data_IF_148969886030
#
_entry.id   IF_148969886030
#
_cell.length_a   1.000
_cell.length_b   1.000
_cell.length_c   1.000
_cell.angle_alpha   90.00
_cell.angle_beta   90.00
_cell.angle_gamma   90.00
#
_symmetry.space_group_name_H-M   'P 1'
#
loop_
_entity.id
_entity.type
_entity.pdbx_description
1 polymer ?
#
# COMPACT_ATOMS: atom_id res chain seq x y z
N UNK A 1 -37.53 20.95 26.18
CA UNK A 1 -36.11 20.53 25.68
C UNK A 1 -35.50 21.69 24.85
N UNK A 2 -34.94 22.80 25.29
CA UNK A 2 -34.54 23.78 24.41
C UNK A 2 -32.96 23.53 23.03
N UNK A 3 -33.18 24.15 22.32
CA UNK A 3 -32.54 23.96 21.18
C UNK A 3 -31.65 25.32 21.42
N UNK A 4 -30.36 24.96 21.70
CA UNK A 4 -29.35 25.96 21.88
C UNK A 4 -28.93 26.70 19.96
N UNK A 5 -29.26 27.62 19.75
CA UNK A 5 -28.85 28.14 18.52
C UNK A 5 -26.98 28.74 18.70
N UNK A 6 -26.41 28.31 18.07
CA UNK A 6 -25.28 28.94 17.69
C UNK A 6 -25.09 29.73 17.04
N UNK A 7 -25.20 31.02 17.30
CA UNK A 7 -24.89 32.12 16.56
C UNK A 7 -23.05 32.38 15.98
N UNK A 8 -23.09 32.31 14.66
CA UNK A 8 -21.37 32.48 14.27
C UNK A 8 -21.49 33.87 13.90
N UNK A 9 -20.63 34.96 14.50
CA UNK A 9 -20.31 36.64 14.03
C UNK A 9 -19.58 36.19 12.93
N UNK A 10 -19.46 36.65 12.09
CA UNK A 10 -18.45 37.11 11.04
C UNK A 10 -18.22 38.29 10.95
N UNK A 11 -16.49 38.60 11.37
CA UNK A 11 -16.28 40.48 11.42
C UNK A 11 -15.60 40.48 10.24
N UNK A 12 -15.82 40.76 9.57
CA UNK A 12 -15.39 41.31 8.05
C UNK A 12 -13.63 42.21 8.31
N UNK A 13 -12.71 41.98 7.54
CA UNK A 13 -12.10 43.14 7.96
C UNK A 13 -11.85 44.40 7.73
N UNK A 14 -11.36 45.17 8.72
CA UNK A 14 -11.72 46.54 8.45
C UNK A 14 -11.17 47.60 6.83
N UNK A 15 -12.45 48.13 6.46
CA UNK A 15 -12.30 49.18 5.74
C UNK A 15 -13.87 48.79 5.10
N UNK A 16 -14.93 49.11 5.61
CA UNK A 16 -15.97 49.72 4.76
C UNK A 16 -17.18 49.81 5.47
N UNK A 17 -17.29 50.91 6.47
CA UNK A 17 -18.73 51.45 7.36
C UNK A 17 -19.73 51.72 6.78
N UNK A 18 -20.26 50.89 6.22
CA UNK A 18 -21.72 51.60 5.39
C UNK A 18 -22.89 50.70 4.53
N UNK A 19 -23.42 49.47 5.39
CA UNK A 19 -24.48 49.19 5.25
C UNK A 19 -24.49 48.19 6.60
N UNK A 20 -25.93 47.76 6.66
CA UNK A 20 -26.78 47.20 7.84
C UNK A 20 -26.19 45.91 7.77
N UNK A 21 -25.90 45.21 9.02
CA UNK A 21 -25.64 44.10 9.71
C UNK A 21 -26.45 43.01 8.74
N UNK A 22 -26.42 42.39 7.74
CA UNK A 22 -27.18 40.94 7.80
C UNK A 22 -27.34 40.45 8.81
N UNK A 23 -27.97 39.55 9.58
CA UNK A 23 -28.18 38.59 10.13
C UNK A 23 -28.66 37.63 9.46
N UNK A 24 -27.58 36.50 8.85
CA UNK A 24 -28.06 35.10 8.04
C UNK A 24 -28.64 34.27 9.36
N UNK A 25 -30.49 33.63 9.29
CA UNK A 25 -30.59 32.73 9.96
C UNK A 25 -30.19 31.50 9.16
N UNK A 26 -28.92 30.75 9.67
CA UNK A 26 -28.57 29.41 9.20
C UNK A 26 -29.39 28.17 9.43
N UNK A 27 -30.01 27.90 8.96
CA UNK A 27 -31.06 26.90 8.90
C UNK A 27 -30.47 25.25 9.35
N UNK A 28 -31.49 24.68 9.99
CA UNK A 28 -30.57 23.29 9.95
C UNK A 28 -30.50 22.59 8.44
N UNK A 29 -31.05 22.69 7.18
CA UNK A 29 -30.96 21.79 6.50
C UNK A 29 -29.40 22.81 5.51
N UNK A 30 -29.04 24.34 5.96
CA UNK A 30 -27.79 24.36 5.59
C UNK A 30 -26.07 23.86 6.67
N UNK A 31 -26.91 23.80 7.57
CA UNK A 31 -26.32 23.13 8.25
C UNK A 31 -25.41 20.81 8.34
N UNK A 32 -27.16 20.85 7.28
CA UNK A 32 -26.93 19.40 7.38
C UNK A 32 -26.25 19.01 5.48
N UNK A 33 -26.24 20.22 4.99
CA UNK A 33 -25.84 20.41 3.61
C UNK A 33 -23.90 20.73 3.67
N UNK A 34 -23.42 21.04 4.73
CA UNK A 34 -22.18 21.71 5.53
C UNK A 34 -21.43 20.21 5.68
N UNK A 35 -22.46 19.47 6.61
CA UNK A 35 -22.00 17.85 6.97
C UNK A 35 -21.95 16.89 5.58
N UNK A 36 -22.65 17.41 5.10
CA UNK A 36 -22.68 16.46 3.79
C UNK A 36 -21.75 16.20 3.15
N UNK A 37 -20.86 17.24 3.07
CA UNK A 37 -19.76 17.23 2.28
C UNK A 37 -18.80 15.78 2.61
N UNK A 38 -19.17 14.99 2.10
CA UNK A 38 -18.80 13.03 2.44
C UNK A 38 -16.72 13.99 2.39
N UNK A 39 -16.20 13.89 3.50
CA UNK A 39 -14.60 14.00 3.36
C UNK A 39 -14.56 12.47 2.76
N UNK A 40 -13.59 12.51 1.37
CA UNK A 40 -13.33 11.53 1.02
C UNK A 40 -12.21 10.93 1.52
N UNK A 41 -12.37 9.05 1.27
CA UNK A 41 -11.79 8.61 1.97
C UNK A 41 -10.13 8.46 2.06
N UNK A 42 -9.17 9.00 2.48
CA UNK A 42 -8.32 8.79 2.76
C UNK A 42 -7.17 8.02 2.73
N UNK A 43 -6.14 7.39 1.87
CA UNK A 43 -5.66 5.99 2.01
C UNK A 43 -4.22 6.09 1.72
N UNK A 44 -3.44 5.67 2.51
CA UNK A 44 -2.54 5.37 2.41
C UNK A 44 -1.81 3.99 1.97
N UNK A 45 -0.46 4.27 0.41
CA UNK A 45 -0.51 2.90 0.15
C UNK A 45 1.60 3.08 0.13
N UNK A 46 1.80 2.16 1.22
CA UNK A 46 3.24 2.11 1.25
C UNK A 46 3.75 1.30 0.11
N UNK A 47 4.98 1.67 -0.28
CA UNK A 47 5.83 1.62 -1.51
C UNK A 47 5.20 1.40 -3.18
N UNK A 48 3.93 2.90 -2.70
CA UNK A 48 3.09 3.28 -3.60
C UNK A 48 3.65 3.93 -5.16
N UNK A 49 5.16 4.00 -5.07
CA UNK A 49 5.96 4.03 -6.62
C UNK A 49 6.46 3.08 -7.06
N UNK A 50 6.42 2.06 -6.28
CA UNK A 50 6.39 0.18 -6.72
C UNK A 50 5.38 0.36 -7.92
N UNK A 51 5.56 -1.22 -8.54
CA UNK A 51 5.12 -2.17 -9.55
C UNK A 51 3.57 -1.77 -9.18
N UNK A 52 3.43 -2.66 -8.30
CA UNK A 52 1.71 -2.91 -7.80
C UNK A 52 1.06 -1.29 -6.87
N UNK A 53 1.93 -0.84 -6.16
CA UNK A 53 1.31 0.01 -5.26
C UNK A 53 1.41 1.41 -6.53
N UNK A 54 1.55 1.46 -7.73
CA UNK A 54 1.14 2.25 -8.45
C UNK A 54 0.32 2.64 -9.16
N UNK A 55 -0.26 1.07 -10.02
CA UNK A 55 -1.45 0.56 -9.92
C UNK A 55 -2.75 0.71 -9.02
N UNK A 56 -2.36 0.72 -7.66
CA UNK A 56 -3.00 0.54 -6.35
C UNK A 56 -3.84 2.12 -6.58
N UNK A 57 -2.42 3.06 -6.54
CA UNK A 57 -2.81 4.38 -6.52
C UNK A 57 -3.51 5.24 -7.41
N UNK A 58 -3.64 4.11 -8.55
CA UNK A 58 -4.20 5.17 -9.67
C UNK A 58 -6.14 4.01 -9.64
N UNK A 59 -6.20 3.36 -9.27
CA UNK A 59 -7.06 2.60 -9.08
C UNK A 59 -7.95 3.00 -7.86
N UNK A 60 -7.49 3.62 -7.00
CA UNK A 60 -8.19 4.62 -5.32
C UNK A 60 -8.60 5.43 -5.88
N UNK A 61 -7.47 6.50 -6.74
CA UNK A 61 -8.12 7.79 -7.30
C UNK A 61 -9.49 7.75 -8.27
N UNK A 62 -9.05 6.91 -8.85
CA UNK A 62 -10.31 6.65 -9.76
C UNK A 62 -11.68 6.34 -9.01
N UNK A 63 -11.86 5.70 -7.85
CA UNK A 63 -12.77 5.37 -7.14
C UNK A 63 -13.03 6.51 -5.92
N UNK A 64 -12.69 7.65 -6.59
CA UNK A 64 -12.52 9.06 -5.69
C UNK A 64 -12.01 9.16 -3.77
N UNK A 65 -10.84 8.63 -3.61
CA UNK A 65 -10.15 8.70 -2.78
C UNK A 65 -9.34 9.92 -2.61
N UNK A 66 -8.75 10.17 -1.80
CA UNK A 66 -7.32 11.05 -1.36
C UNK A 66 -6.53 9.91 -1.29
N UNK A 67 -5.69 10.06 -1.97
CA UNK A 67 -4.00 8.92 -2.04
C UNK A 67 -2.68 9.72 -1.48
N UNK A 68 -2.47 8.90 -0.13
CA UNK A 68 -0.63 9.13 -0.32
C UNK A 68 0.06 7.71 -0.82
N UNK A 69 0.29 8.74 -1.42
CA UNK A 69 1.61 7.38 -2.07
C UNK A 69 2.77 7.37 -1.48
N UNK A 70 3.20 6.54 -0.57
CA UNK A 70 4.55 6.56 0.30
C UNK A 70 6.04 5.49 0.33
N UNK A 71 6.86 5.95 -0.83
CA UNK A 71 7.95 5.38 -1.19
C UNK A 71 9.35 5.91 -0.89
N UNK A 72 10.15 5.03 -0.42
CA UNK A 72 11.83 5.32 -0.20
C UNK A 72 12.58 5.22 -1.15
N UNK A 73 12.25 4.67 -2.30
CA UNK A 73 12.56 5.24 -4.30
C UNK A 73 13.74 4.12 -4.17
N UNK A 74 13.76 2.67 -3.17
CA UNK A 74 14.24 1.77 -2.88
C UNK A 74 14.91 0.93 -4.60
N UNK A 75 12.86 0.09 -4.83
CA UNK A 75 13.22 -0.30 -6.07
C UNK A 75 12.02 0.14 -6.71
N UNK A 76 11.30 1.36 -6.10
CA UNK A 76 10.24 1.80 -6.45
C UNK A 76 10.64 3.50 -7.80
N UNK A 77 9.68 3.45 -8.54
CA UNK A 77 10.29 4.81 -9.18
C UNK A 77 9.29 6.15 -9.43
N UNK A 78 9.95 7.26 -9.60
CA UNK A 78 9.19 8.26 -9.58
C UNK A 78 7.86 8.54 -10.59
N UNK A 79 8.75 7.83 -11.65
CA UNK A 79 8.45 7.72 -12.76
C UNK A 79 7.11 7.06 -13.09
N UNK A 80 7.04 5.82 -12.11
CA UNK A 80 5.65 5.14 -12.41
C UNK A 80 4.54 5.67 -12.09
N UNK A 81 4.50 7.21 -10.87
CA UNK A 81 3.30 7.78 -10.50
C UNK A 81 3.54 9.21 -10.61
N UNK A 82 4.25 10.05 -11.87
CA UNK A 82 4.50 11.36 -12.03
C UNK A 82 3.17 11.54 -12.55
N UNK A 83 2.55 11.32 -13.60
CA UNK A 83 1.15 11.50 -14.35
C UNK A 83 0.31 11.15 -13.12
N UNK A 84 0.46 11.25 -11.94
CA UNK A 84 -0.62 11.43 -10.83
C UNK A 84 0.00 12.97 -10.34
N UNK A 85 0.84 13.36 -10.02
CA UNK A 85 1.56 14.65 -9.55
C UNK A 85 0.32 15.75 -9.33
N UNK A 86 -0.50 16.14 -10.98
CA UNK A 86 -1.26 17.04 -10.85
C UNK A 86 -2.58 16.72 -10.27
N UNK A 87 -3.02 15.85 -9.98
CA UNK A 87 -4.33 15.31 -9.39
C UNK A 87 -4.47 15.77 -7.95
N UNK A 88 -5.28 16.68 -7.38
CA UNK A 88 -5.48 17.78 -5.87
C UNK A 88 -5.42 16.15 -5.17
N UNK A 89 -6.33 15.09 -5.37
CA UNK A 89 -6.47 14.53 -4.30
C UNK A 89 -4.97 13.34 -4.23
N UNK A 90 -4.05 13.20 -5.14
CA UNK A 90 -2.75 12.69 -4.63
C UNK A 90 -1.51 13.77 -4.15
N UNK A 91 -1.41 12.67 -2.71
CA UNK A 91 0.61 13.01 -2.14
C UNK A 91 1.04 11.97 -2.39
N UNK A 92 2.28 12.51 -3.24
CA UNK A 92 3.68 11.92 -3.21
C UNK A 92 4.88 12.13 -1.53
N UNK A 93 4.84 11.31 -1.33
CA UNK A 93 5.45 11.67 0.43
C UNK A 93 6.60 10.63 0.43
N UNK A 94 7.99 11.18 0.27
CA UNK A 94 9.12 10.26 0.19
C UNK A 94 9.34 9.80 1.54
N UNK A 95 9.40 8.64 2.40
CA UNK A 95 9.75 8.12 3.55
C UNK A 95 10.35 6.84 3.57
N UNK A 96 11.04 6.08 4.35
CA UNK A 96 11.36 4.78 5.09
C UNK A 96 10.08 4.07 6.12
N UNK A 97 9.48 3.18 5.53
CA UNK A 97 8.93 2.67 6.70
C UNK A 97 9.43 2.22 7.70
N UNK A 98 10.62 1.48 7.45
CA UNK A 98 11.48 1.62 9.30
C UNK A 98 11.22 2.26 10.23
N UNK A 99 11.21 3.59 9.61
CA UNK A 99 10.81 4.93 10.70
C UNK A 99 9.11 4.81 11.42
N UNK A 100 8.93 5.37 12.24
CA UNK A 100 7.77 5.79 12.34
C UNK A 100 6.98 7.33 11.39
N UNK A 101 5.45 7.12 11.34
CA UNK A 101 4.65 8.04 10.45
C UNK A 101 3.40 8.41 11.13
N UNK A 102 3.41 9.53 11.10
CA UNK A 102 2.58 10.74 11.61
C UNK A 102 1.56 11.13 10.63
N UNK A 103 0.70 10.28 10.28
CA UNK A 103 -0.49 10.62 9.08
C UNK A 103 -2.13 10.42 9.63
N UNK A 104 -2.97 11.00 9.28
CA UNK A 104 -4.46 10.59 8.98
C UNK A 104 -5.06 9.84 7.97
N UNK A 105 -5.42 8.52 8.26
CA UNK A 105 -5.62 7.98 7.01
C UNK A 105 -6.88 6.88 7.82
N UNK A 106 -8.26 6.80 6.91
CA UNK A 106 -9.04 5.56 7.01
C UNK A 106 -8.49 4.15 6.73
N UNK A 107 -8.19 4.09 5.68
CA UNK A 107 -7.55 2.89 5.38
C UNK A 107 -5.79 3.09 4.97
N UNK A 108 -4.92 1.40 5.19
CA UNK A 108 -3.62 1.47 4.82
C UNK A 108 -3.14 0.30 4.27
N UNK A 109 -2.74 0.75 2.96
CA UNK A 109 -2.36 -0.72 2.19
C UNK A 109 -0.87 -1.03 2.36
N UNK A 110 -0.18 -1.66 3.21
CA UNK A 110 1.33 -1.80 3.59
C UNK A 110 1.73 -2.62 2.35
N UNK A 111 2.38 -2.42 1.28
CA UNK A 111 3.05 -2.99 -0.13
C UNK A 111 4.61 -2.74 -0.38
N UNK A 112 5.00 -1.95 0.97
CA UNK A 112 6.62 -1.44 0.92
C UNK A 112 7.27 -2.64 1.47
N UNK A 113 8.04 -3.23 0.08
CA UNK A 113 9.21 -4.39 0.27
C UNK A 113 9.81 -4.58 -0.79
N UNK A 114 11.09 -5.00 -0.63
CA UNK A 114 11.87 -5.56 -2.01
C UNK A 114 11.42 -6.41 -1.93
N UNK A 115 10.79 -7.08 -3.44
CA UNK A 115 9.82 -8.48 -3.68
C UNK A 115 10.47 -9.11 -5.12
N UNK A 116 11.66 -8.82 -5.30
CA UNK A 116 12.41 -9.89 -6.37
C UNK A 116 14.52 -9.99 -5.64
N UNK A 117 14.46 -11.68 -5.78
CA UNK A 117 15.86 -12.27 -5.30
C UNK A 117 16.66 -11.08 -5.67
N UNK A 118 16.86 -10.62 -6.82
CA UNK A 118 17.98 -9.31 -7.25
C UNK A 118 18.09 -8.17 -5.78
N UNK A 119 16.70 -7.70 -5.83
CA UNK A 119 16.97 -6.49 -5.04
C UNK A 119 16.73 -7.23 -2.97
N UNK A 120 16.39 -7.95 -2.70
CA UNK A 120 15.81 -8.36 -1.17
C UNK A 120 17.27 -9.08 -0.94
N UNK A 121 17.74 -9.70 -2.16
CA UNK A 121 19.62 -10.25 -1.37
C UNK A 121 20.69 -9.13 -1.62
N UNK A 122 20.35 -8.29 -2.27
CA UNK A 122 21.03 -7.08 -2.43
C UNK A 122 21.16 -6.39 -0.61
N UNK A 123 20.59 -6.11 0.05
CA UNK A 123 20.60 -5.72 1.34
C UNK A 123 19.42 -6.72 1.99
N UNK A 124 20.04 -7.63 2.79
CA UNK A 124 19.40 -9.00 3.40
C UNK A 124 18.73 -7.86 4.76
N UNK A 125 19.70 -7.64 5.35
CA UNK A 125 18.68 -6.77 6.84
C UNK A 125 18.03 -5.41 6.42
N UNK A 126 18.68 -4.88 5.81
CA UNK A 126 17.00 -3.96 4.78
C UNK A 126 15.76 -4.55 4.83
N UNK A 127 15.92 -5.73 3.76
CA UNK A 127 14.53 -6.23 3.74
C UNK A 127 14.07 -6.73 4.73
N UNK A 128 14.26 -7.25 6.08
CA UNK A 128 14.36 -8.22 6.91
C UNK A 128 13.50 -6.94 7.92
N UNK A 129 13.99 -5.27 7.93
CA UNK A 129 13.93 -4.57 9.01
C UNK A 129 12.41 -4.09 8.01
N UNK A 130 12.13 -3.62 7.10
CA UNK A 130 11.19 -3.38 6.06
C UNK A 130 10.17 -4.51 6.52
N UNK A 131 10.17 -5.39 5.96
CA UNK A 131 8.87 -5.97 6.19
C UNK A 131 8.35 -6.07 7.66
N UNK A 132 9.32 -6.14 8.63
CA UNK A 132 8.53 -6.55 10.72
C UNK A 132 8.76 -5.06 10.80
N UNK A 133 9.97 -3.99 10.92
CA UNK A 133 9.71 -2.78 11.31
C UNK A 133 8.90 -1.89 10.86
N UNK A 134 8.60 -1.66 9.01
CA UNK A 134 7.61 -1.74 8.12
C UNK A 134 6.13 -2.11 8.99
N UNK A 135 5.72 -3.44 8.95
CA UNK A 135 4.66 -3.92 9.48
C UNK A 135 4.20 -3.21 11.03
N UNK A 136 5.36 -3.19 11.94
CA UNK A 136 4.58 -2.87 13.70
C UNK A 136 4.84 -1.42 12.98
N UNK A 137 5.28 -0.47 12.60
CA UNK A 137 4.85 1.16 12.47
C UNK A 137 3.62 1.50 12.02
N UNK A 138 3.45 0.13 10.48
CA UNK A 138 1.80 0.49 10.31
C UNK A 138 0.75 -0.07 10.87
N UNK A 139 0.91 -0.81 11.58
CA UNK A 139 0.43 -1.60 12.50
C UNK A 139 -0.21 -0.64 13.72
N UNK A 140 1.09 0.00 14.19
CA UNK A 140 0.72 0.82 15.25
C UNK A 140 0.07 2.66 14.66
N UNK A 141 0.26 2.63 13.89
CA UNK A 141 -0.12 3.59 12.64
C UNK A 141 -1.78 3.46 12.71
N UNK A 142 -2.50 2.07 12.27
CA UNK A 142 -3.65 1.97 12.01
C UNK A 142 -4.22 1.54 13.52
N UNK A 143 -3.39 0.79 14.82
CA UNK A 143 -4.40 0.91 15.73
C UNK A 143 -4.80 2.34 16.01
N UNK A 144 -3.86 3.07 16.36
CA UNK A 144 -4.09 4.96 16.50
C UNK A 144 -4.88 5.08 15.99
N UNK A 145 -5.22 5.31 14.59
CA UNK A 145 -5.98 5.62 13.65
C UNK A 145 -7.63 5.13 13.74
N UNK A 146 -7.87 3.27 14.00
CA UNK A 146 -8.60 3.03 14.20
C UNK A 146 -8.57 2.15 12.50
N UNK A 147 -7.89 2.88 11.72
CA UNK A 147 -7.78 2.49 10.49
C UNK A 147 -7.90 1.23 10.10
N UNK A 148 -7.89 0.62 8.72
CA UNK A 148 -8.17 -1.16 8.39
C UNK A 148 -6.70 -1.06 7.59
N UNK A 149 -6.51 -1.94 7.84
CA UNK A 149 -4.94 -2.43 7.08
C UNK A 149 -4.83 -3.78 6.36
N UNK A 150 -4.51 -3.37 5.19
CA UNK A 150 -3.66 -5.26 4.25
C UNK A 150 -2.55 -4.76 4.22
N UNK A 151 -1.98 -6.36 4.26
CA UNK A 151 -0.59 -6.55 4.13
C UNK A 151 -0.60 -7.19 2.87
N UNK A 152 0.61 -6.94 1.70
CA UNK A 152 1.15 -7.50 0.85
C UNK A 152 1.96 -8.37 1.43
N UNK A 153 1.40 -9.72 1.12
CA UNK A 153 2.10 -11.36 1.87
C UNK A 153 2.35 -11.74 0.14
N UNK A 154 2.89 -13.11 0.55
CA UNK A 154 3.98 -13.71 -0.52
C UNK A 154 3.49 -14.82 -0.63
N UNK A 155 3.51 -15.69 -1.66
CA UNK A 155 3.70 -17.21 -2.18
C UNK A 155 4.32 -17.88 -1.55
N UNK A 156 5.75 -16.88 -0.83
CA UNK A 156 6.95 -17.20 -0.55
C UNK A 156 6.56 -17.59 0.94
N UNK A 157 5.72 -17.19 1.81
CA UNK A 157 5.46 -17.65 3.25
C UNK A 157 4.91 -19.39 2.91
N UNK A 158 5.10 -20.02 1.80
CA UNK A 158 4.88 -21.50 2.15
C UNK A 158 6.06 -22.67 1.67
N UNK A 159 7.04 -21.52 1.27
CA UNK A 159 8.73 -22.06 1.12
C UNK A 159 8.93 -22.89 -0.08
N UNK A 160 9.43 -23.72 0.42
CA UNK A 160 9.13 -25.38 -1.04
C UNK A 160 8.18 -26.05 -0.53
N UNK A 161 6.76 -25.95 -0.87
CA UNK A 161 5.84 -26.17 -0.38
C UNK A 161 5.58 -28.16 -1.09
N UNK A 162 5.55 -28.97 0.01
CA UNK A 162 5.01 -30.00 -0.30
C UNK A 162 3.85 -30.52 -0.31
N UNK A 163 2.93 -29.53 -0.66
CA UNK A 163 1.26 -29.80 -0.77
C UNK A 163 1.01 -28.87 -1.93
N UNK A 164 0.36 -29.34 -2.98
CA UNK A 164 0.03 -28.44 -4.35
C UNK A 164 -1.69 -28.75 -4.36
N UNK A 165 -2.37 -27.91 -5.07
CA UNK A 165 -1.89 -26.52 -4.97
C UNK A 165 -1.75 -26.40 -3.23
N UNK A 166 -1.34 -24.98 -2.83
CA UNK A 166 -1.17 -24.47 -1.38
C UNK A 166 -2.69 -24.03 -0.92
N UNK A 167 -3.30 -24.66 0.25
CA UNK A 167 -4.32 -23.83 0.97
C UNK A 167 -4.18 -23.33 2.12
N UNK A 168 -4.73 -21.86 1.88
CA UNK A 168 -4.27 -21.03 3.06
C UNK A 168 -3.88 -21.70 4.62
N UNK A 169 -4.56 -22.93 4.66
CA UNK A 169 -3.90 -23.81 5.99
C UNK A 169 -2.59 -24.21 6.30
N UNK A 170 -2.15 -24.07 5.23
CA UNK A 170 -0.78 -24.75 4.87
C UNK A 170 0.08 -24.33 5.37
N UNK A 171 0.96 -24.22 6.55
CA UNK A 171 2.15 -23.23 7.56
C UNK A 171 3.25 -23.38 6.37
N UNK A 172 3.22 -24.55 5.37
CA UNK A 172 4.67 -23.84 4.71
C UNK A 172 6.01 -24.97 5.15
N UNK A 173 6.69 -24.94 4.26
CA UNK A 173 8.37 -25.59 4.86
C UNK A 173 8.91 -24.39 4.03
N UNK A 174 9.51 -23.41 5.18
CA UNK A 174 10.48 -22.31 4.83
C UNK A 174 11.80 -22.20 5.57
N UNK A 175 12.89 -22.38 4.68
CA UNK A 175 14.49 -22.31 5.03
C UNK A 175 14.81 -21.00 6.17
N UNK A 176 14.80 -21.17 7.56
CA UNK A 176 15.01 -20.17 8.36
C UNK A 176 16.04 -19.11 7.91
N UNK A 177 17.12 -19.60 7.21
CA UNK A 177 18.77 -19.18 7.69
C UNK A 177 18.89 -19.33 5.53
N UNK A 178 18.26 -19.78 5.40
CA UNK A 178 18.61 -19.40 3.47
C UNK A 178 18.70 -18.32 3.31
N UNK A 179 19.31 -18.27 1.68
CA UNK A 179 19.37 -16.91 1.20
C UNK A 179 18.21 -15.79 0.88
N UNK A 180 17.16 -16.72 0.70
CA UNK A 180 15.66 -15.97 0.39
C UNK A 180 14.76 -15.64 2.13
N UNK A 181 15.47 -15.83 3.37
CA UNK A 181 15.18 -16.00 4.47
C UNK A 181 14.99 -14.27 4.73
N UNK A 182 15.62 -13.68 4.49
CA UNK A 182 15.16 -12.25 5.19
C UNK A 182 13.93 -11.21 4.10
N UNK A 183 13.63 -12.72 3.48
CA UNK A 183 12.18 -12.03 2.59
C UNK A 183 10.81 -12.88 2.81
N UNK A 184 11.31 -14.15 3.05
CA UNK A 184 10.36 -15.01 2.94
C UNK A 184 9.88 -15.15 4.92
N UNK A 185 11.03 -15.01 5.71
CA UNK A 185 10.78 -15.11 7.08
C UNK A 185 10.16 -13.74 7.58
N UNK A 186 10.84 -12.37 6.82
CA UNK A 186 9.90 -11.15 6.87
C UNK A 186 8.94 -11.17 6.41
N UNK A 187 8.42 -11.83 5.46
CA UNK A 187 6.66 -12.10 5.38
C UNK A 187 5.87 -12.67 6.12
N UNK A 188 6.52 -13.78 6.77
CA UNK A 188 5.50 -14.76 7.94
C UNK A 188 5.78 -14.18 9.56
N UNK A 189 6.72 -13.38 9.64
CA UNK A 189 7.00 -12.68 10.94
C UNK A 189 5.71 -11.33 10.76
N UNK A 190 5.97 -10.51 9.10
CA UNK A 190 4.57 -9.73 9.26
C UNK A 190 2.74 -10.45 9.32
N UNK A 191 3.08 -11.59 8.57
CA UNK A 191 1.17 -12.13 9.21
C UNK A 191 1.38 -12.65 10.20
N UNK A 192 2.45 -12.86 11.12
CA UNK A 192 1.88 -13.19 12.57
C UNK A 192 2.14 -11.70 13.45
N UNK A 193 2.33 -10.63 12.96
CA UNK A 193 1.81 -9.87 13.59
C UNK A 193 0.68 -8.82 13.39
N UNK A 194 0.41 -9.00 12.47
CA UNK A 194 -0.93 -8.81 11.83
C UNK A 194 -2.22 -9.46 12.51
N UNK A 195 -2.12 -10.97 12.53
CA UNK A 195 -3.13 -11.40 13.74
C UNK A 195 -2.79 -11.51 15.17
N UNK A 196 -1.81 -11.13 15.29
CA UNK A 196 -1.33 -10.74 17.04
C UNK A 196 -2.25 -9.66 16.95
N UNK A 197 -1.90 -8.33 16.41
CA UNK A 197 -2.52 -7.10 16.32
C UNK A 197 -4.30 -6.97 16.61
N UNK A 198 -4.97 -7.92 15.84
CA UNK A 198 -6.16 -8.66 15.52
C UNK A 198 -6.65 -8.84 17.18
N UNK A 199 -5.71 -10.37 17.11
CA UNK A 199 -6.32 -11.19 18.67
C UNK A 199 -6.19 -10.13 20.04
N UNK A 200 -5.42 -9.26 20.08
CA UNK A 200 -5.24 -8.31 20.99
C UNK A 200 -5.76 -6.81 21.04
N UNK A 201 -5.85 -6.14 19.69
CA UNK A 201 -6.26 -5.06 19.63
C UNK A 201 -7.94 -4.86 18.61
N UNK A 202 -8.45 -6.01 18.43
CA UNK A 202 -9.25 -6.06 17.28
C UNK A 202 -9.57 -5.13 16.09
N UNK A 203 -8.04 -4.87 15.85
CA UNK A 203 -7.36 -4.32 14.41
C UNK A 203 -8.00 -5.01 13.60
N UNK A 204 -8.78 -4.12 12.41
CA UNK A 204 -9.52 -4.66 11.13
C UNK A 204 -8.25 -5.01 10.15
N UNK A 205 -7.78 -5.79 10.09
CA UNK A 205 -6.72 -6.41 9.07
C UNK A 205 -7.29 -6.99 7.84
N UNK A 206 -6.46 -7.61 6.50
CA UNK A 206 -6.70 -8.12 5.40
C UNK A 206 -5.09 -8.47 5.06
N UNK A 207 -4.99 -9.71 5.29
CA UNK A 207 -3.58 -10.44 3.92
C UNK A 207 -3.76 -10.84 2.90
N UNK A 208 -3.30 -10.34 2.01
CA UNK A 208 -2.97 -10.90 0.60
C UNK A 208 -2.14 -12.05 0.39
N UNK A 209 -1.81 -12.98 0.13
CA UNK A 209 -0.36 -13.88 -0.31
C UNK A 209 -0.35 -13.79 -1.74
N UNK A 210 0.47 -13.25 -1.90
CA UNK A 210 0.02 -12.48 -3.90
C UNK A 210 1.11 -13.41 -4.19
N UNK A 211 0.72 -14.34 -5.40
CA UNK A 211 1.26 -15.34 -6.33
C UNK A 211 2.10 -14.17 -7.52
N UNK A 212 2.56 -14.96 -8.15
CA UNK A 212 3.50 -14.48 -9.60
C UNK A 212 2.17 -13.31 -10.27
N UNK A 213 2.83 -12.07 -10.16
CA UNK A 213 2.08 -10.58 -10.43
C UNK A 213 2.65 -10.11 -11.64
N UNK A 214 2.48 -9.63 -12.54
CA UNK A 214 2.73 -9.66 -14.13
C UNK A 214 2.42 -7.98 -14.36
N UNK A 215 3.42 -7.34 -15.02
CA UNK A 215 2.13 -6.46 -15.78
C UNK A 215 2.98 -5.03 -16.04
N UNK A 216 2.61 -3.97 -16.35
CA UNK A 216 3.38 -2.59 -17.28
C UNK A 216 4.28 -2.23 -15.19
N UNK A 217 5.44 -1.61 -15.72
CA UNK A 217 5.76 -0.44 -14.65
C UNK A 217 6.77 -1.72 -13.62
N UNK A 218 6.78 -3.19 -14.08
CA UNK A 218 7.71 -3.80 -13.64
C UNK A 218 8.89 -3.84 -13.53
N UNK A 219 9.70 -3.38 -13.16
CA UNK A 219 11.20 -3.31 -13.18
C UNK A 219 12.23 -3.97 -14.05
N UNK A 220 12.54 -3.48 -15.16
CA UNK A 220 13.26 -4.09 -16.37
C UNK A 220 13.99 -5.84 -15.72
N UNK A 221 15.68 -5.50 -14.72
CA UNK A 221 15.85 -5.81 -14.28
C UNK A 221 15.37 -6.52 -13.02
N UNK A 222 14.13 -7.25 -12.95
CA UNK A 222 13.34 -7.61 -12.00
C UNK A 222 13.75 -9.26 -11.56
N UNK A 223 14.26 -10.14 -12.52
CA UNK A 223 15.16 -11.21 -12.32
C UNK A 223 14.11 -12.48 -12.81
N UNK A 224 12.80 -11.89 -12.62
CA UNK A 224 11.56 -13.23 -12.96
C UNK A 224 11.18 -13.27 -14.36
N UNK A 225 11.00 -14.65 -14.54
CA UNK A 225 10.37 -15.00 -15.97
C UNK A 225 9.69 -14.21 -17.01
N UNK A 226 8.76 -13.64 -16.57
CA UNK A 226 8.13 -13.02 -17.77
C UNK A 226 8.65 -11.48 -17.71
N UNK A 227 9.25 -11.33 -16.81
CA UNK A 227 10.18 -9.75 -17.26
C UNK A 227 11.33 -10.13 -17.89
N UNK A 228 12.10 -10.96 -17.65
CA UNK A 228 13.60 -11.77 -17.98
C UNK A 228 13.14 -11.78 -19.47
N UNK A 229 12.14 -13.08 -19.84
CA UNK A 229 11.74 -13.41 -21.27
C UNK A 229 11.30 -12.21 -22.19
N UNK A 230 10.39 -11.23 -21.49
CA UNK A 230 10.15 -9.82 -22.34
C UNK A 230 11.30 -9.37 -22.67
N UNK A 231 12.19 -8.72 -21.82
CA UNK A 231 13.45 -8.22 -21.80
C UNK A 231 14.64 -8.91 -23.00
N UNK A 232 14.89 -10.30 -22.69
CA UNK A 232 15.58 -10.94 -23.43
C UNK A 232 15.13 -10.63 -25.14
N UNK A 233 13.68 -11.05 -25.12
CA UNK A 233 13.44 -11.17 -26.39
C UNK A 233 13.54 -9.77 -26.98
N UNK A 234 13.34 -8.67 -26.53
CA UNK A 234 12.64 -7.08 -26.79
C UNK A 234 14.44 -6.35 -27.53
N UNK A 235 15.85 -7.30 -26.68
CA UNK A 235 17.16 -6.64 -27.06
C UNK A 235 17.36 -8.53 -28.28
N UNK A 236 16.50 -9.10 -28.49
CA UNK A 236 17.33 -10.30 -29.81
C UNK A 236 17.97 -11.45 -28.73
N UNK A 237 18.41 -11.33 -27.44
CA UNK A 237 19.21 -12.38 -26.73
C UNK A 237 18.24 -13.60 -26.53
N UNK A 238 19.13 -14.63 -26.42
CA UNK A 238 18.83 -15.69 -26.14
C UNK A 238 17.91 -15.96 -24.51
N UNK A 239 16.12 -16.41 -24.91
CA UNK A 239 16.21 -16.51 -23.69
C UNK A 239 16.72 -17.91 -22.71
N UNK A 240 16.66 -17.58 -21.40
CA UNK A 240 17.14 -18.01 -20.43
C UNK A 240 16.27 -18.98 -19.50
N UNK A 241 16.53 -20.19 -19.85
CA UNK A 241 15.79 -21.25 -18.93
C UNK A 241 16.56 -21.89 -17.86
N UNK A 242 15.88 -21.79 -16.56
CA UNK A 242 16.99 -22.22 -15.26
C UNK A 242 16.26 -23.59 -15.68
N UNK A 243 17.18 -24.54 -15.04
CA UNK A 243 17.16 -26.02 -14.68
C UNK A 243 16.84 -26.76 -16.11
N UNK A 244 15.52 -27.35 -15.64
CA UNK A 244 14.98 -28.25 -17.31
C UNK A 244 14.00 -27.64 -17.97
N UNK A 245 13.55 -26.56 -17.17
CA UNK A 245 11.95 -25.81 -17.68
C UNK A 245 10.80 -26.26 -17.12
N UNK A 246 11.11 -27.19 -16.48
CA UNK A 246 9.92 -28.23 -16.02
C UNK A 246 8.82 -27.38 -14.82
N UNK A 247 9.42 -26.38 -14.28
CA UNK A 247 8.49 -24.94 -13.48
C UNK A 247 7.83 -25.28 -14.00
N UNK A 248 6.26 -25.12 -13.18
CA UNK A 248 5.03 -24.16 -13.66
C UNK A 248 5.05 -23.44 -12.48
N UNK A 249 3.64 -22.38 -13.29
CA UNK A 249 3.50 -21.29 -12.16
C UNK A 249 2.53 -20.77 -12.61
N UNK A 250 1.06 -20.11 -11.20
CA UNK A 250 0.20 -19.29 -11.26
C UNK A 250 0.99 -17.91 -11.79
N UNK A 251 -0.41 -17.20 -12.87
CA UNK A 251 0.01 -16.15 -12.85
C UNK A 251 -1.35 -15.14 -12.98
N UNK A 252 -0.98 -13.72 -12.23
CA UNK A 252 -2.67 -13.16 -12.26
C UNK A 252 -1.64 -11.57 -12.96
N UNK A 253 -2.35 -11.14 -13.88
CA UNK A 253 -2.48 -10.10 -14.37
C UNK A 253 -2.67 -8.69 -12.78
N UNK A 254 -2.03 -7.78 -13.15
CA UNK A 254 -1.71 -6.56 -12.18
C UNK A 254 -2.86 -5.79 -11.65
N UNK A 255 -4.02 -5.28 -13.34
CA UNK A 255 -5.12 -5.30 -12.83
C UNK A 255 -6.14 -5.81 -12.65
N UNK A 256 -6.42 -7.22 -12.24
CA UNK A 256 -6.60 -8.54 -11.71
C UNK A 256 -6.45 -8.44 -10.29
N UNK A 257 -5.41 -8.20 -10.07
CA UNK A 257 -4.93 -8.12 -8.79
C UNK A 257 -5.17 -7.35 -7.80
N UNK A 258 -5.56 -5.64 -8.48
CA UNK A 258 -5.82 -4.37 -7.76
C UNK A 258 -7.34 -3.88 -7.89
N UNK A 259 -7.83 -5.08 -8.63
CA UNK A 259 -9.29 -5.02 -8.92
C UNK A 259 -9.99 -5.25 -7.26
#
# INVERSE_FOLDING_TARGET
MGLAFLAVIYIPPKGDYGDAFRVGIITPQTVFKAQAMHLKKRVLVTGGAGFLGSHLCERLLAQGCDVICLDNYFTGSKQNVMHLLDNPHFELMRHDVTFPLYVEVDEIYNLACPASPIHYQHDPVATTKTSVHGAINMLGLAKRLRAKIMQASTSEVYGDPSVHPQPESYWGNVNPIGFRSCYDEGKRCAETLFFDYRRQHNLRIKVARIFNTYGPRMHPNDGRVVSNFIIQALRGEPLTVYGQGQQTRSFCYVDDLVE
#
